data_IF_794732050753
#
_entry.id   IF_794732050753
#
_cell.length_a   1.000
_cell.length_b   1.000
_cell.length_c   1.000
_cell.angle_alpha   90.00
_cell.angle_beta   90.00
_cell.angle_gamma   90.00
#
_symmetry.space_group_name_H-M   'P 1'
#
loop_
_entity.id
_entity.type
_entity.pdbx_description
1 polymer ?
#
# COMPACT_ATOMS: atom_id res chain seq x y z
N UNK A 1 19.45 11.90 29.42
CA UNK A 1 20.67 11.64 28.42
C UNK A 1 20.84 10.51 27.47
N UNK A 2 21.42 9.80 28.76
CA UNK A 2 21.65 8.11 27.93
C UNK A 2 20.68 6.98 27.44
N UNK A 3 19.50 7.66 27.74
CA UNK A 3 18.40 6.44 27.28
C UNK A 3 18.01 6.87 25.63
N UNK A 4 17.70 8.50 25.74
CA UNK A 4 17.67 8.71 24.00
C UNK A 4 18.68 8.22 23.35
N UNK A 5 19.65 7.84 23.91
CA UNK A 5 20.46 8.09 22.61
C UNK A 5 20.70 5.78 22.52
N UNK A 6 20.32 5.79 23.50
CA UNK A 6 20.41 3.80 23.16
C UNK A 6 18.88 3.65 22.46
N UNK A 7 18.05 4.35 22.72
CA UNK A 7 16.35 4.52 21.50
C UNK A 7 16.55 4.57 19.98
N UNK A 8 17.75 5.43 19.93
CA UNK A 8 18.13 5.99 18.38
C UNK A 8 18.95 4.86 18.01
N UNK A 9 19.89 3.92 18.60
CA UNK A 9 20.82 3.07 18.16
C UNK A 9 19.67 1.97 17.85
N UNK A 10 18.67 1.54 18.57
CA UNK A 10 17.98 0.55 18.59
C UNK A 10 17.11 0.62 17.26
N UNK A 11 16.63 1.87 16.81
CA UNK A 11 15.78 2.11 15.72
C UNK A 11 16.88 2.13 14.43
N UNK A 12 18.46 2.62 14.24
CA UNK A 12 19.11 2.36 13.63
C UNK A 12 19.71 1.11 13.01
N UNK A 13 19.54 0.39 14.02
CA UNK A 13 20.16 -1.09 14.01
C UNK A 13 18.80 -1.74 13.72
N UNK A 14 17.36 -1.47 14.10
CA UNK A 14 16.02 -1.93 13.48
C UNK A 14 15.94 -1.35 11.76
N UNK A 15 16.62 -0.51 11.74
CA UNK A 15 16.48 0.31 10.20
C UNK A 15 17.84 -0.87 9.45
N UNK A 16 19.01 -0.91 9.60
CA UNK A 16 20.00 -1.54 9.10
C UNK A 16 19.62 -3.67 8.87
N UNK A 17 18.99 -3.73 10.06
CA UNK A 17 18.88 -4.90 9.75
C UNK A 17 17.54 -5.08 8.83
N UNK A 18 16.46 -4.38 8.91
CA UNK A 18 15.46 -4.52 7.84
C UNK A 18 15.84 -3.55 5.87
N UNK A 19 17.17 -2.73 6.30
CA UNK A 19 17.55 -2.59 4.87
C UNK A 19 18.49 -3.75 4.50
N UNK A 20 19.01 -4.88 5.40
CA UNK A 20 19.64 -5.74 5.39
C UNK A 20 18.89 -6.65 4.32
N UNK A 21 17.92 -7.24 5.00
CA UNK A 21 16.64 -8.30 4.42
C UNK A 21 16.40 -7.44 3.30
N UNK A 22 15.85 -6.27 2.96
CA UNK A 22 15.30 -5.88 2.17
C UNK A 22 16.18 -5.42 0.95
N UNK A 23 18.24 -5.70 1.07
CA UNK A 23 19.26 -6.37 -0.13
C UNK A 23 19.08 -7.57 -0.64
N UNK A 24 19.15 -8.45 0.95
CA UNK A 24 18.67 -10.10 0.48
C UNK A 24 17.82 -9.84 -0.69
N UNK A 25 16.41 -9.25 -0.73
CA UNK A 25 15.43 -9.32 -1.35
C UNK A 25 15.78 -9.24 -2.61
N UNK A 26 16.33 -8.15 -2.68
CA UNK A 26 16.94 -7.26 -4.10
C UNK A 26 17.75 -7.58 -4.69
N UNK A 27 18.46 -9.10 -4.34
CA UNK A 27 19.45 -10.01 -5.13
C UNK A 27 18.57 -10.62 -6.16
N UNK A 28 17.07 -10.73 -6.06
CA UNK A 28 16.69 -11.22 -7.63
C UNK A 28 15.80 -10.17 -8.30
N UNK A 29 16.19 -10.26 -9.68
CA UNK A 29 15.45 -9.60 -10.14
C UNK A 29 14.07 -9.79 -10.20
N UNK A 30 13.14 -8.74 -10.67
CA UNK A 30 11.77 -8.62 -10.78
C UNK A 30 11.21 -9.74 -11.59
N UNK A 31 11.77 -10.07 -12.76
CA UNK A 31 11.69 -10.75 -14.03
C UNK A 31 11.98 -12.24 -13.55
N UNK A 32 12.92 -12.34 -12.46
CA UNK A 32 13.06 -14.19 -12.12
C UNK A 32 12.28 -14.56 -10.99
N UNK A 33 11.47 -13.40 -9.90
CA UNK A 33 11.03 -13.74 -9.28
C UNK A 33 9.44 -14.17 -9.88
N UNK A 34 9.08 -13.44 -11.04
CA UNK A 34 7.87 -13.53 -11.84
C UNK A 34 7.85 -14.96 -12.38
N UNK A 35 9.04 -14.85 -13.11
CA UNK A 35 9.31 -16.70 -13.97
C UNK A 35 8.63 -17.41 -12.92
N UNK A 36 9.55 -17.30 -12.05
CA UNK A 36 9.63 -18.39 -10.31
C UNK A 36 8.03 -18.73 -10.13
N UNK A 37 7.44 -17.78 -9.65
CA UNK A 37 6.28 -17.45 -9.28
C UNK A 37 5.22 -17.92 -10.18
N UNK A 38 5.13 -17.86 -11.63
CA UNK A 38 4.57 -18.29 -12.80
C UNK A 38 4.12 -19.90 -13.09
N UNK A 39 5.72 -20.14 -12.37
CA UNK A 39 5.80 -21.78 -12.13
C UNK A 39 5.24 -22.95 -11.09
N UNK A 40 4.83 -21.96 -10.45
CA UNK A 40 4.53 -21.91 -9.04
C UNK A 40 5.07 -22.14 -7.74
N UNK A 41 6.22 -21.77 -7.88
CA UNK A 41 6.94 -21.05 -7.25
C UNK A 41 6.46 -20.26 -5.63
N UNK A 42 5.83 -20.77 -4.37
CA UNK A 42 5.56 -19.76 -3.30
C UNK A 42 6.22 -19.40 -2.99
N UNK A 43 7.10 -19.67 -2.70
CA UNK A 43 8.45 -18.60 -2.39
C UNK A 43 8.97 -17.57 -2.91
N UNK A 44 8.79 -17.54 -4.51
CA UNK A 44 9.11 -16.23 -4.71
C UNK A 44 8.14 -15.44 -5.14
N UNK A 45 6.84 -15.87 -5.21
CA UNK A 45 5.19 -14.54 -4.47
C UNK A 45 5.55 -14.51 -3.47
N UNK A 46 6.14 -14.92 -2.45
CA UNK A 46 6.17 -14.78 -1.00
C UNK A 46 6.80 -13.58 -1.06
N UNK A 47 8.19 -13.60 -1.53
CA UNK A 47 9.36 -11.84 -1.90
C UNK A 47 8.55 -11.00 -2.74
N UNK A 48 7.72 -10.82 -3.71
CA UNK A 48 7.03 -10.42 -4.49
C UNK A 48 6.07 -9.73 -3.01
N UNK A 49 5.14 -10.49 -2.64
CA UNK A 49 4.76 -10.02 -1.49
C UNK A 49 4.81 -8.97 -0.64
N UNK A 50 6.25 -9.85 0.28
CA UNK A 50 6.92 -9.33 1.39
C UNK A 50 7.72 -7.81 0.59
N UNK A 51 7.76 -7.35 -0.03
CA UNK A 51 8.19 -6.35 -1.05
C UNK A 51 6.99 -5.30 -1.43
N UNK A 52 5.94 -5.32 -1.83
CA UNK A 52 4.99 -5.14 -1.99
C UNK A 52 3.93 -4.53 -1.14
N UNK A 53 3.78 -5.52 -0.16
CA UNK A 53 2.42 -5.22 0.95
C UNK A 53 2.33 -4.31 1.62
N UNK A 54 3.49 -4.02 2.27
CA UNK A 54 3.65 -2.27 3.04
C UNK A 54 3.40 -1.35 1.97
N UNK A 55 3.98 -0.97 0.94
CA UNK A 55 3.28 0.18 0.28
C UNK A 55 2.25 -0.13 -0.09
N UNK A 56 1.45 -1.53 -0.85
CA UNK A 56 0.06 -1.36 -0.77
C UNK A 56 -0.87 -0.96 0.46
N UNK A 57 -0.84 -1.48 1.40
CA UNK A 57 -1.29 -1.25 2.58
C UNK A 57 -1.06 0.87 2.51
N UNK A 58 -0.47 1.03 2.51
CA UNK A 58 0.05 2.78 2.62
C UNK A 58 -1.17 3.24 1.46
N UNK A 59 -1.18 3.10 0.13
CA UNK A 59 -1.77 3.77 -1.17
C UNK A 59 -2.84 3.10 -0.57
N UNK A 60 -3.57 2.27 -0.50
CA UNK A 60 -4.72 2.19 -0.17
C UNK A 60 -5.56 2.74 0.78
N UNK A 61 -4.27 2.52 1.92
CA UNK A 61 -5.06 3.68 2.85
C UNK A 61 -5.27 5.46 2.90
N UNK A 62 -3.81 5.60 1.97
CA UNK A 62 -3.97 7.23 1.26
C UNK A 62 -5.14 6.95 0.57
N UNK A 63 -6.53 5.90 0.18
CA UNK A 63 -7.63 6.21 -0.68
C UNK A 63 -8.41 6.24 0.38
N UNK A 64 -9.01 5.45 0.92
CA UNK A 64 -9.97 4.66 2.25
C UNK A 64 -9.99 5.91 3.52
N UNK A 65 -8.54 5.75 4.13
CA UNK A 65 -8.36 6.36 5.67
C UNK A 65 -8.08 5.24 6.93
N UNK A 66 -8.97 4.29 6.56
CA UNK A 66 -9.48 2.64 7.27
C UNK A 66 -8.66 1.69 7.08
N UNK A 67 -7.70 1.65 7.86
CA UNK A 67 -6.48 1.07 8.05
C UNK A 67 -6.53 -0.64 8.21
N UNK A 68 -7.63 -1.07 8.98
CA UNK A 68 -8.04 -2.63 8.54
C UNK A 68 -8.86 -3.00 7.80
N UNK A 69 -9.20 -1.78 6.58
CA UNK A 69 -10.39 -2.30 5.31
C UNK A 69 -8.30 -2.12 4.78
N UNK A 70 -7.75 -1.28 4.71
CA UNK A 70 -6.17 -1.45 3.45
C UNK A 70 -6.11 -3.23 3.92
N UNK A 71 -5.32 -3.36 4.69
CA UNK A 71 -5.10 -4.84 5.02
C UNK A 71 -5.72 -5.56 4.40
N UNK A 72 -7.11 -5.84 4.50
CA UNK A 72 -8.20 -6.60 3.32
C UNK A 72 -7.53 -6.32 2.29
N UNK A 73 -7.85 -5.41 1.88
CA UNK A 73 -7.69 -4.81 0.48
C UNK A 73 -6.41 -5.30 -0.09
N UNK A 74 -5.30 -4.99 0.46
CA UNK A 74 -4.09 -5.84 0.30
C UNK A 74 -4.03 -7.42 -0.13
N UNK A 75 -4.67 -7.39 0.61
CA UNK A 75 -4.67 -9.54 0.78
C UNK A 75 -5.19 -9.78 -0.35
N UNK A 76 -6.93 -9.19 -0.39
CA UNK A 76 -7.26 -9.32 -1.85
C UNK A 76 -6.68 -9.38 -3.53
N UNK A 77 -5.87 -8.04 -3.34
CA UNK A 77 -4.89 -7.14 -4.35
C UNK A 77 -3.80 -8.59 -4.55
N UNK A 78 -3.35 -9.18 -2.98
CA UNK A 78 -1.93 -10.14 -3.78
C UNK A 78 -2.91 -11.78 -4.30
N UNK A 79 -4.15 -11.67 -3.66
CA UNK A 79 -5.05 -13.30 -4.36
C UNK A 79 -5.32 -13.27 -5.66
N UNK A 80 -5.81 -12.25 -6.00
CA UNK A 80 -5.99 -11.06 -7.84
C UNK A 80 -5.06 -11.52 -8.32
N UNK A 81 -3.72 -11.17 -7.78
CA UNK A 81 -2.15 -10.65 -8.34
C UNK A 81 -1.50 -12.28 -8.65
N UNK A 82 -2.26 -13.00 -7.81
CA UNK A 82 -1.37 -14.61 -7.41
C UNK A 82 -2.28 -15.22 -9.24
N UNK A 83 -3.56 -15.28 -9.00
CA UNK A 83 -4.62 -15.67 -9.74
C UNK A 83 -4.62 -15.32 -11.33
N UNK A 84 -3.94 -14.06 -11.57
CA UNK A 84 -3.44 -13.57 -12.35
C UNK A 84 -2.43 -13.56 -13.17
N UNK A 85 -1.41 -13.53 -12.46
CA UNK A 85 0.08 -13.11 -12.70
C UNK A 85 0.82 -13.77 -14.65
N UNK A 86 0.15 -14.64 -14.59
CA UNK A 86 0.16 -15.28 -15.89
C UNK A 86 -0.29 -14.56 -17.01
N UNK A 87 -0.81 -13.29 -16.59
CA UNK A 87 -1.38 -12.65 -17.59
C UNK A 87 -0.39 -11.37 -17.66
N UNK A 88 0.58 -10.76 -16.69
CA UNK A 88 1.43 -10.00 -17.30
C UNK A 88 2.33 -10.46 -18.29
N UNK A 89 2.54 -9.06 -19.10
CA UNK A 89 3.00 -9.86 -20.35
C UNK A 89 4.68 -8.81 -20.12
N UNK A 90 4.94 -7.82 -19.40
CA UNK A 90 6.19 -7.38 -19.25
C UNK A 90 6.61 -7.27 -17.77
N UNK A 91 7.25 -8.12 -17.34
CA UNK A 91 8.02 -8.55 -15.88
C UNK A 91 8.78 -6.91 -15.45
N UNK A 92 8.82 -6.20 -15.97
CA UNK A 92 9.14 -4.80 -15.63
C UNK A 92 8.47 -4.04 -14.98
N UNK A 93 6.97 -4.25 -15.27
CA UNK A 93 5.75 -3.81 -14.71
C UNK A 93 5.12 -4.07 -13.99
N UNK A 94 5.90 -5.05 -12.61
CA UNK A 94 5.15 -5.68 -12.37
C UNK A 94 4.92 -4.86 -10.58
N UNK A 95 5.22 -3.58 -10.07
CA UNK A 95 4.76 -2.85 -9.67
C UNK A 95 3.80 -1.81 -10.24
N UNK A 96 3.74 -1.65 -11.34
CA UNK A 96 2.19 -0.68 -11.80
C UNK A 96 1.23 -1.73 -11.94
N UNK A 97 1.53 -2.93 -12.26
CA UNK A 97 0.49 -3.58 -12.20
C UNK A 97 -0.02 -4.20 -11.03
N UNK A 98 0.77 -4.57 -9.84
CA UNK A 98 0.04 -4.60 -9.03
C UNK A 98 -1.13 -3.30 -8.11
N UNK A 99 -0.28 -2.10 -8.44
CA UNK A 99 -0.58 -0.97 -8.12
C UNK A 99 -2.00 -0.70 -9.01
N UNK A 100 -1.73 -1.11 -9.74
CA UNK A 100 -3.15 -0.94 -10.45
C UNK A 100 -4.90 -2.06 -9.64
N UNK A 101 -3.91 -3.42 -9.36
CA UNK A 101 -4.83 -4.23 -9.14
C UNK A 101 -5.68 -3.54 -8.09
N UNK A 102 -4.44 -3.02 -6.99
CA UNK A 102 -4.57 -2.27 -5.86
C UNK A 102 -5.89 -1.52 -5.92
N UNK A 103 -5.49 0.10 -6.92
CA UNK A 103 -6.62 1.06 -6.94
C UNK A 103 -7.73 -0.02 -7.99
N UNK A 104 -8.14 -0.86 -8.44
CA UNK A 104 -9.18 -1.30 -8.71
C UNK A 104 -9.97 -1.70 -7.51
N UNK A 105 -9.21 -2.53 -6.70
CA UNK A 105 -10.04 -3.15 -5.13
C UNK A 105 -10.34 -2.14 -4.68
N UNK A 106 -9.60 -1.41 -4.36
CA UNK A 106 -10.30 -0.29 -3.37
C UNK A 106 -11.39 0.60 -3.87
N UNK A 107 -11.60 1.14 -5.23
CA UNK A 107 -12.62 1.67 -5.67
C UNK A 107 -14.10 0.85 -5.97
N UNK A 108 -14.00 -0.30 -5.99
CA UNK A 108 -15.04 -1.20 -5.46
C UNK A 108 -15.44 -1.27 -4.78
N UNK A 109 -14.55 -1.42 -3.50
CA UNK A 109 -14.73 -1.34 -2.04
C UNK A 109 -15.33 0.27 -1.88
N UNK A 110 -15.20 1.51 -2.34
CA UNK A 110 -15.10 2.37 -2.34
C UNK A 110 -16.95 3.10 -2.66
N UNK A 111 -17.17 2.40 -3.93
CA UNK A 111 -18.57 1.97 -4.76
C UNK A 111 -19.49 1.21 -3.78
N UNK A 112 -19.09 0.29 -3.24
CA UNK A 112 -19.93 -0.72 -2.30
C UNK A 112 -20.08 0.10 -1.19
N UNK A 113 -19.39 0.70 -0.47
CA UNK A 113 -19.55 2.05 0.55
C UNK A 113 -20.51 2.61 0.16
N UNK A 114 -20.74 3.32 -0.86
CA UNK A 114 -21.35 4.14 -1.35
C UNK A 114 -23.06 3.92 -1.22
N UNK A 115 -22.93 2.90 -1.99
CA UNK A 115 -24.37 1.77 -2.31
C UNK A 115 -25.20 1.72 -1.23
N UNK A 116 -23.91 1.55 0.03
CA UNK A 116 -24.62 0.93 1.58
C UNK A 116 -24.82 2.01 1.85
N UNK A 117 -24.22 3.63 2.26
CA UNK A 117 -24.80 4.37 2.48
C UNK A 117 -26.01 4.79 2.10
N UNK A 118 -26.07 4.87 0.93
CA UNK A 118 -27.52 5.60 0.09
C UNK A 118 -28.91 4.12 0.80
N UNK A 119 -28.01 3.18 0.71
CA UNK A 119 -29.85 2.43 1.26
C UNK A 119 -30.18 2.66 2.88
N UNK A 120 -29.07 3.46 3.57
CA UNK A 120 -29.17 3.47 5.12
C UNK A 120 -30.04 4.67 5.02
N UNK A 121 -29.74 6.01 3.97
CA UNK A 121 -30.36 7.09 3.90
C UNK A 121 -31.59 6.88 3.77
N UNK A 122 -32.14 6.01 3.05
CA UNK A 122 -33.68 5.95 2.80
C UNK A 122 -34.58 5.14 3.92
N UNK A 123 -34.20 4.78 5.15
CA UNK A 123 -34.78 4.13 6.30
C UNK A 123 -34.90 5.28 7.44
N UNK A 124 -33.87 6.24 7.69
CA UNK A 124 -34.11 7.56 8.61
C UNK A 124 -32.75 7.96 8.67
N UNK A 125 -32.37 9.90 9.30
CA UNK A 125 -31.51 10.11 9.01
C UNK A 125 -30.67 10.25 10.35
N UNK A 126 -29.91 9.16 10.91
CA UNK A 126 -29.09 8.91 11.74
C UNK A 126 -27.57 9.05 11.15
N UNK A 127 -27.10 10.30 11.31
CA UNK A 127 -25.39 10.60 11.81
C UNK A 127 -24.40 9.55 10.62
N UNK A 128 -23.87 10.61 10.28
CA UNK A 128 -22.77 10.19 9.94
C UNK A 128 -21.51 10.53 10.92
N UNK A 129 -21.04 8.77 11.82
CA UNK A 129 -20.54 8.66 12.83
C UNK A 129 -19.06 8.41 11.57
N UNK A 130 -18.14 9.65 11.97
CA UNK A 130 -16.64 9.57 11.69
C UNK A 130 -16.14 8.86 12.65
N UNK A 131 -15.78 7.30 11.95
CA UNK A 131 -14.96 6.15 12.87
C UNK A 131 -13.23 6.38 12.53
N UNK A 132 -13.34 7.05 14.16
CA UNK A 132 -11.74 7.13 14.55
C UNK A 132 -11.17 5.76 14.95
N UNK A 133 -10.85 5.40 13.86
CA UNK A 133 -9.81 3.95 14.02
C UNK A 133 -8.82 4.30 14.73
N UNK A 134 -8.97 3.63 16.51
CA UNK A 134 -7.97 3.59 17.46
C UNK A 134 -6.60 3.06 17.26
N UNK A 135 -5.86 3.43 17.62
CA UNK A 135 -4.51 2.93 18.15
C UNK A 135 -3.73 3.92 19.29
N UNK A 136 -2.67 2.89 20.35
CA UNK A 136 -2.16 3.42 21.46
C UNK A 136 -1.56 4.60 21.65
N UNK A 137 -1.11 4.86 22.76
CA UNK A 137 -0.80 6.58 23.00
C UNK A 137 0.80 6.90 23.13
N UNK A 138 1.09 8.30 23.18
CA UNK A 138 1.89 9.23 23.37
C UNK A 138 2.83 9.74 22.55
N UNK A 139 3.95 8.66 21.94
CA UNK A 139 4.73 8.99 20.67
C UNK A 139 4.17 9.07 19.39
N UNK A 140 2.32 8.44 19.25
CA UNK A 140 1.90 8.66 17.80
C UNK A 140 0.92 9.79 17.65
N UNK A 141 1.13 11.35 18.48
CA UNK A 141 0.09 12.07 18.15
C UNK A 141 0.59 13.20 17.24
N UNK A 142 2.03 13.20 17.36
CA UNK A 142 2.81 14.62 16.31
C UNK A 142 2.42 13.78 15.02
N UNK A 143 3.00 12.07 14.74
CA UNK A 143 2.60 11.19 13.57
C UNK A 143 1.49 11.33 13.13
N UNK A 144 0.51 11.21 13.90
CA UNK A 144 -0.80 11.09 13.63
C UNK A 144 -1.40 12.73 12.67
N UNK A 145 -0.84 13.40 13.45
CA UNK A 145 -1.10 14.67 12.62
C UNK A 145 -0.16 14.99 11.18
N UNK A 146 0.87 14.46 11.48
CA UNK A 146 1.46 15.15 10.27
C UNK A 146 1.02 13.85 9.04
N UNK A 147 0.36 12.70 9.66
CA UNK A 147 -0.20 11.56 8.63
C UNK A 147 -1.55 11.88 8.04
N UNK A 148 -2.36 12.65 8.87
CA UNK A 148 -3.70 13.20 8.48
C UNK A 148 -3.47 14.42 7.72
N UNK A 149 -2.35 15.44 7.79
CA UNK A 149 -2.01 16.36 6.40
C UNK A 149 -1.21 15.57 5.51
N UNK A 150 -0.84 14.64 5.67
CA UNK A 150 -0.51 13.89 4.29
C UNK A 150 -1.58 13.37 3.44
N UNK A 151 -2.72 12.83 4.12
CA UNK A 151 -3.92 11.94 3.64
C UNK A 151 -4.95 13.41 3.18
N UNK A 152 -4.75 14.47 3.78
CA UNK A 152 -5.15 15.64 3.33
C UNK A 152 -5.09 15.83 1.96
N UNK A 153 -3.93 15.97 1.97
CA UNK A 153 -2.97 16.46 1.16
C UNK A 153 -2.94 15.41 -0.43
N UNK A 154 -2.84 14.00 -0.26
CA UNK A 154 -3.24 13.34 -1.06
C UNK A 154 -4.62 13.23 -1.48
N UNK A 155 -5.45 13.28 -0.12
CA UNK A 155 -6.54 13.50 -0.65
C UNK A 155 -7.53 14.33 -2.20
N UNK A 156 -6.67 15.19 -1.76
CA UNK A 156 -6.98 16.57 -2.61
C UNK A 156 -6.40 16.30 -4.38
N UNK A 157 -6.10 14.98 -4.35
CA UNK A 157 -5.14 14.47 -5.79
C UNK A 157 -6.11 13.59 -6.37
N UNK A 158 -6.44 13.74 -7.50
CA UNK A 158 -7.58 12.70 -8.35
C UNK A 158 -6.97 11.32 -8.08
N UNK A 159 -7.16 10.23 -8.16
CA UNK A 159 -6.90 9.03 -7.93
C UNK A 159 -5.37 8.50 -9.21
N UNK A 160 -5.48 9.13 -10.07
CA UNK A 160 -4.11 8.52 -11.20
C UNK A 160 -3.52 9.47 -10.70
N UNK A 161 -2.97 11.06 -10.52
CA UNK A 161 -1.88 11.46 -9.31
C UNK A 161 -1.46 10.30 -8.21
N UNK A 162 -2.61 10.23 -7.43
CA UNK A 162 -2.15 9.60 -5.77
C UNK A 162 -1.40 8.13 -7.00
N UNK A 163 -1.99 7.00 -7.44
CA UNK A 163 -1.12 5.92 -8.44
C UNK A 163 0.04 6.75 -8.76
N UNK A 164 0.23 7.98 -9.49
CA UNK A 164 1.40 8.19 -9.85
C UNK A 164 2.32 8.52 -9.04
N UNK A 165 2.11 9.44 -8.02
CA UNK A 165 2.29 9.76 -6.64
C UNK A 165 3.10 8.62 -5.84
N UNK A 166 2.56 7.32 -5.74
CA UNK A 166 2.87 6.26 -4.87
C UNK A 166 3.95 5.26 -5.99
N UNK A 167 3.89 4.57 -7.13
CA UNK A 167 4.81 4.94 -8.37
C UNK A 167 6.03 5.33 -8.12
N UNK A 168 6.08 7.03 -8.24
CA UNK A 168 7.42 7.35 -8.22
C UNK A 168 7.70 7.32 -6.36
N UNK A 169 7.22 7.53 -5.36
CA UNK A 169 7.52 7.20 -3.77
C UNK A 169 7.99 5.66 -3.94
N UNK A 170 7.87 4.92 -4.17
CA UNK A 170 8.38 3.48 -4.29
C UNK A 170 9.26 2.83 -4.84
N UNK A 171 9.04 3.49 -6.18
CA UNK A 171 10.19 3.12 -7.31
C UNK A 171 11.31 3.91 -7.16
N UNK A 172 11.27 5.47 -6.79
CA UNK A 172 12.03 6.26 -7.38
C UNK A 172 12.33 6.88 -8.52
N UNK A 173 11.34 5.96 -9.31
CA UNK A 173 11.41 6.44 -11.10
C UNK A 173 11.23 7.54 -11.54
N UNK A 174 11.49 7.97 -12.51
CA UNK A 174 11.62 9.57 -13.46
C UNK A 174 10.45 9.86 -13.69
N UNK A 175 10.26 11.42 -14.04
CA UNK A 175 9.38 11.43 -14.30
C UNK A 175 8.80 11.31 -16.00
N UNK A 176 9.71 10.94 -16.41
CA UNK A 176 9.69 10.46 -17.83
C UNK A 176 9.00 9.25 -18.47
N UNK A 177 8.97 8.01 -17.17
CA UNK A 177 8.57 6.99 -17.09
C UNK A 177 7.06 6.80 -16.94
N UNK A 178 6.60 8.04 -16.10
CA UNK A 178 5.27 8.05 -15.63
C UNK A 178 4.38 8.74 -16.63
N UNK A 179 4.44 9.38 -17.85
CA UNK A 179 4.22 10.05 -19.25
C UNK A 179 3.64 9.33 -19.94
N UNK A 180 4.19 7.94 -20.49
CA UNK A 180 4.36 6.70 -20.99
C UNK A 180 2.80 6.05 -20.28
N UNK A 181 1.97 6.35 -19.15
CA UNK A 181 0.97 5.44 -18.71
C UNK A 181 -0.57 6.39 -19.44
#
# INVERSE_FOLDING_TARGET
MMMKRLAIEEIRQASEARNAVVSGTLMNSAEELIARARSGDEEAFRLIFERYARPIISFIYDMLGDSALAEELMQETFVRAYKNLGGLRDETKLSTWLFGIARNVARESLRARRQAALKVELDDPLVTELRDDGLSPDDHLINRELQALIRDALGKLDEDKRLVFALKVFQQQSYEEIALI
#
